data_IF_977748787356
#
_entry.id   IF_977748787356
#
_cell.length_a   1.000
_cell.length_b   1.000
_cell.length_c   1.000
_cell.angle_alpha   90.00
_cell.angle_beta   90.00
_cell.angle_gamma   90.00
#
_symmetry.space_group_name_H-M   'P 1'
#
loop_
_entity.id
_entity.type
_entity.pdbx_description
1 polymer ?
#
# COMPACT_ATOMS: atom_id res chain seq x y z
N UNK A 1 -15.06 -1.13 -3.93
CA UNK A 1 -14.25 -1.08 -2.87
C UNK A 1 -12.99 -0.81 -3.38
N UNK A 2 -12.21 -0.41 -2.46
CA UNK A 2 -10.83 -0.32 -2.25
C UNK A 2 -9.91 -0.78 -3.08
N UNK A 3 -9.28 0.08 -4.34
CA UNK A 3 -8.62 -0.07 -5.37
C UNK A 3 -7.37 -1.31 -5.21
N UNK A 4 -7.10 -0.08 -4.02
CA UNK A 4 -5.39 -0.91 -3.56
C UNK A 4 -5.75 -2.20 -2.80
N UNK A 5 -6.55 -2.19 -1.77
CA UNK A 5 -6.33 -3.36 -1.18
C UNK A 5 -7.68 -4.61 -1.80
N UNK A 6 -8.47 -3.97 -2.52
CA UNK A 6 -9.56 -4.81 -3.07
C UNK A 6 -10.92 -5.03 -1.88
N UNK A 7 -10.67 -4.85 -1.17
CA UNK A 7 -11.65 -4.99 0.57
C UNK A 7 -12.10 -4.36 0.11
N UNK A 8 -14.16 -3.99 0.86
CA UNK A 8 -14.75 -2.93 0.65
C UNK A 8 -14.76 -2.55 2.01
N UNK A 9 -14.63 -3.12 2.77
CA UNK A 9 -14.21 -3.07 4.55
C UNK A 9 -13.14 -3.21 4.59
N UNK A 10 -12.52 -2.53 5.56
CA UNK A 10 -11.21 -3.06 6.31
C UNK A 10 -11.19 -2.04 7.59
N UNK A 11 -10.41 -2.98 8.63
CA UNK A 11 -10.04 -1.47 9.78
C UNK A 11 -9.96 -0.47 9.23
N UNK A 12 -10.42 0.38 9.95
CA UNK A 12 -10.28 2.23 10.23
C UNK A 12 -8.44 2.10 10.59
N UNK A 13 -8.51 1.25 11.68
CA UNK A 13 -7.34 1.89 12.07
C UNK A 13 -6.10 1.30 11.76
N UNK A 14 -6.06 0.23 10.94
CA UNK A 14 -5.26 -0.22 9.85
C UNK A 14 -4.81 0.40 8.56
N UNK A 15 -6.30 0.56 7.49
CA UNK A 15 -5.95 1.34 6.42
C UNK A 15 -6.68 2.67 6.68
N UNK A 16 -7.03 3.56 7.43
CA UNK A 16 -7.24 4.97 7.45
C UNK A 16 -8.62 4.76 6.61
N UNK A 17 -9.18 5.95 6.90
CA UNK A 17 -10.54 6.44 5.95
C UNK A 17 -10.91 6.19 4.86
N UNK A 18 -12.02 5.59 4.54
CA UNK A 18 -12.12 5.31 2.88
C UNK A 18 -12.59 6.69 2.21
N UNK A 19 -11.85 6.99 1.12
CA UNK A 19 -12.12 8.01 0.18
C UNK A 19 -12.72 8.08 -1.23
N UNK A 20 -13.43 8.59 -1.39
CA UNK A 20 -13.74 8.52 -2.76
C UNK A 20 -14.02 9.99 -3.46
N UNK A 21 -13.05 9.94 -4.96
CA UNK A 21 -13.00 10.79 -5.79
C UNK A 21 -12.45 10.85 -7.34
N UNK A 22 -13.51 11.64 -7.82
CA UNK A 22 -13.14 11.62 -9.39
C UNK A 22 -12.87 9.97 -9.85
N UNK A 23 -14.40 8.86 -9.00
CA UNK A 23 -14.51 7.78 -9.48
C UNK A 23 -13.23 6.65 -9.18
N UNK A 24 -12.63 6.92 -8.58
CA UNK A 24 -11.67 6.20 -7.34
C UNK A 24 -12.45 6.12 -6.27
N UNK A 25 -11.81 5.08 -5.43
CA UNK A 25 -12.21 4.29 -3.81
C UNK A 25 -10.54 3.81 -3.27
N UNK A 26 -10.59 4.06 -2.42
CA UNK A 26 -8.96 4.04 -1.76
C UNK A 26 -9.36 4.44 -0.56
N UNK A 27 -8.51 3.30 0.71
CA UNK A 27 -8.26 3.65 1.93
C UNK A 27 -6.82 4.96 1.85
N UNK A 28 -6.92 5.26 2.80
CA UNK A 28 -6.09 6.66 3.44
C UNK A 28 -4.79 5.91 2.85
N UNK A 29 -4.42 5.10 4.26
CA UNK A 29 -2.75 4.58 4.33
C UNK A 29 -2.51 3.41 3.52
N UNK A 30 -3.56 3.03 2.18
CA UNK A 30 -3.47 1.67 1.53
C UNK A 30 -2.58 2.71 -0.07
N UNK A 31 -3.16 4.24 -0.18
CA UNK A 31 -2.33 5.30 -1.00
C UNK A 31 -1.15 5.13 -0.55
N UNK A 32 -0.85 5.50 0.67
CA UNK A 32 0.76 5.73 1.66
C UNK A 32 1.88 4.85 1.25
N UNK A 33 1.15 3.64 1.48
CA UNK A 33 1.92 2.59 1.50
C UNK A 33 2.05 1.72 0.34
N UNK A 34 1.65 2.57 -0.64
CA UNK A 34 1.81 1.66 -2.57
C UNK A 34 2.97 2.14 -2.90
N UNK A 35 3.73 1.12 -3.07
CA UNK A 35 5.20 1.64 -3.50
C UNK A 35 5.64 1.55 -4.53
N UNK A 36 4.50 2.14 -5.67
CA UNK A 36 4.94 2.84 -6.90
C UNK A 36 4.40 3.80 -7.17
N UNK A 37 3.54 4.35 -5.50
CA UNK A 37 2.73 5.31 -5.80
C UNK A 37 4.00 6.72 -5.07
N UNK A 38 3.85 7.15 -5.58
CA UNK A 38 4.86 9.62 -5.20
C UNK A 38 3.65 10.11 -4.79
N UNK A 39 3.49 10.48 -3.74
CA UNK A 39 3.17 11.73 -2.85
C UNK A 39 3.78 13.22 -3.98
N UNK A 40 3.01 13.88 -4.22
CA UNK A 40 3.27 14.95 -4.85
C UNK A 40 3.34 16.06 -3.89
N UNK A 41 3.88 17.04 -3.77
CA UNK A 41 3.43 18.43 -2.79
C UNK A 41 2.75 19.46 -3.70
N UNK A 42 1.53 19.98 -3.53
CA UNK A 42 1.04 21.23 -4.32
C UNK A 42 -0.61 21.46 -3.79
N UNK A 43 -1.09 22.26 -3.93
CA UNK A 43 -2.54 23.00 -3.57
C UNK A 43 -3.67 22.25 -5.20
N UNK A 44 -3.63 21.23 -5.39
CA UNK A 44 -4.35 20.85 -5.91
C UNK A 44 -4.06 19.47 -7.04
N UNK A 45 -3.96 18.59 -6.29
CA UNK A 45 -2.67 16.92 -6.42
C UNK A 45 -3.67 15.48 -6.53
N UNK A 46 -4.83 15.55 -6.65
CA UNK A 46 -5.99 14.30 -6.75
C UNK A 46 -6.27 14.11 -5.12
N UNK A 47 -5.67 13.01 -4.97
CA UNK A 47 -6.58 12.32 -3.85
C UNK A 47 -5.13 12.50 -2.59
N UNK A 48 -5.69 12.94 -1.37
CA UNK A 48 -4.45 13.32 -0.74
C UNK A 48 -2.82 13.83 -1.42
N UNK A 49 -2.91 14.31 -2.26
CA UNK A 49 -1.66 14.89 -3.43
C UNK A 49 -1.35 13.65 -3.96
N UNK A 50 -1.84 12.88 -4.20
CA UNK A 50 -1.62 11.14 -5.21
C UNK A 50 -2.75 11.88 -6.52
N UNK A 51 -2.17 12.00 -7.88
CA UNK A 51 -2.66 12.08 -9.13
C UNK A 51 -3.42 11.11 -9.22
N UNK A 52 -4.92 10.96 -9.95
CA UNK A 52 -5.49 10.32 -10.49
C UNK A 52 -5.16 8.87 -11.12
N UNK A 53 -4.20 9.73 -12.19
CA UNK A 53 -3.79 8.94 -13.40
C UNK A 53 -2.67 8.04 -12.49
N UNK A 54 -1.89 8.33 -11.97
CA UNK A 54 -0.95 8.05 -10.83
C UNK A 54 -1.10 6.35 -9.98
N UNK A 55 -2.54 7.00 -9.52
CA UNK A 55 -3.08 5.73 -8.89
C UNK A 55 -3.74 4.57 -9.82
N UNK A 56 -4.39 4.91 -10.59
CA UNK A 56 -4.59 3.92 -11.77
C UNK A 56 -3.41 2.83 -12.60
N UNK A 57 -2.45 3.99 -12.96
CA UNK A 57 -1.10 3.11 -13.10
C UNK A 57 -0.36 2.39 -12.36
N UNK A 58 -0.81 2.50 -11.00
CA UNK A 58 -0.20 1.41 -9.50
C UNK A 58 -0.94 0.82 -9.66
N UNK A 59 -2.10 0.29 -9.61
CA UNK A 59 -3.36 -0.75 -9.69
C UNK A 59 -2.91 -1.74 -11.02
N UNK A 60 -2.38 -1.32 -12.18
CA UNK A 60 -2.12 -1.62 -13.38
C UNK A 60 -1.00 -2.46 -13.15
N UNK A 61 -0.05 -1.70 -12.66
CA UNK A 61 1.31 -2.74 -12.40
C UNK A 61 0.92 -3.95 -11.47
N UNK A 62 0.11 -3.52 -10.25
CA UNK A 62 0.13 -4.60 -9.45
C UNK A 62 -1.05 -5.77 -9.99
N UNK A 63 -2.09 -5.21 -10.90
CA UNK A 63 -2.33 -5.91 -11.05
C UNK A 63 -2.32 -7.88 -11.68
N UNK A 64 -0.44 -8.04 -11.79
CA UNK A 64 -0.02 -9.70 -12.03
C UNK A 64 0.82 -9.78 -10.96
N UNK A 65 0.21 -8.99 -9.92
CA UNK A 65 1.14 -9.33 -8.51
C UNK A 65 0.44 -9.95 -7.30
N UNK A 66 0.55 -11.15 -7.11
CA UNK A 66 0.01 -11.83 -5.91
C UNK A 66 0.72 -11.14 -4.64
N UNK A 67 -0.57 -11.44 -3.66
CA UNK A 67 -0.49 -10.95 -2.14
C UNK A 67 0.54 -12.54 -1.58
N UNK A 68 1.51 -12.67 -1.24
CA UNK A 68 1.82 -13.63 -0.45
C UNK A 68 0.78 -14.27 0.21
N UNK A 69 0.22 -13.72 1.02
CA UNK A 69 -0.92 -13.84 2.32
C UNK A 69 -1.89 -14.55 2.11
N UNK A 70 -2.74 -13.51 1.34
CA UNK A 70 -4.20 -14.37 0.83
C UNK A 70 -4.11 -14.76 -0.72
N UNK A 71 -2.93 -14.72 -1.16
CA UNK A 71 -3.02 -15.52 -2.76
C UNK A 71 -3.83 -15.22 -3.81
N UNK A 72 -4.44 -13.69 -3.38
CA UNK A 72 -4.97 -13.23 -4.23
C UNK A 72 -4.40 -12.08 -5.51
N UNK A 73 -4.52 -11.65 -6.57
CA UNK A 73 -3.81 -10.49 -7.18
C UNK A 73 -3.96 -9.16 -6.84
N UNK A 74 -3.39 -8.29 -7.22
CA UNK A 74 -3.91 -6.86 -7.03
C UNK A 74 -2.57 -6.23 -5.64
N UNK A 75 -1.35 -6.72 -5.34
CA UNK A 75 -1.20 -6.55 -4.42
C UNK A 75 -0.22 -5.50 -4.52
N UNK A 76 -0.35 -3.85 -4.01
CA UNK A 76 0.62 -2.68 -4.10
C UNK A 76 1.66 -2.77 -3.33
N UNK A 77 1.77 -3.23 -2.47
CA UNK A 77 2.52 -2.70 -0.87
C UNK A 77 3.93 -4.24 -1.66
N UNK A 78 5.51 -3.99 -2.35
CA UNK A 78 6.21 -4.65 -1.93
C UNK A 78 7.70 -4.65 -1.45
N UNK A 79 8.17 -5.07 -0.70
CA UNK A 79 8.63 -5.82 0.48
C UNK A 79 9.97 -4.13 -0.11
N UNK A 80 10.49 -3.86 0.57
CA UNK A 80 11.65 -2.66 0.43
C UNK A 80 13.41 -3.25 0.55
N UNK A 81 13.05 -4.70 0.73
CA UNK A 81 14.47 -5.07 0.47
C UNK A 81 14.85 -5.43 -0.86
N UNK A 82 16.19 -5.44 -1.20
CA UNK A 82 16.42 -5.21 -2.65
C UNK A 82 16.73 -6.75 -3.14
N UNK A 83 15.61 -6.67 -4.05
CA UNK A 83 15.89 -8.44 -4.76
C UNK A 83 14.63 -8.83 -4.33
N UNK A 84 14.10 -7.96 -3.48
CA UNK A 84 12.54 -9.19 -2.68
C UNK A 84 11.37 -8.84 -3.17
N UNK A 85 10.87 -9.87 -4.35
CA UNK A 85 9.93 -9.66 -4.79
C UNK A 85 8.61 -10.19 -4.32
N UNK A 86 8.61 -9.88 -3.16
CA UNK A 86 7.15 -10.43 -2.23
C UNK A 86 6.33 -8.75 -2.38
N UNK A 87 4.99 -9.29 -2.40
CA UNK A 87 4.28 -8.22 -2.75
C UNK A 87 2.89 -8.56 -1.64
N UNK A 88 2.53 -7.65 -0.79
CA UNK A 88 1.01 -7.68 -0.11
C UNK A 88 0.07 -6.55 -0.25
N UNK A 89 -1.27 -6.90 0.27
CA UNK A 89 -2.12 -6.03 0.36
C UNK A 89 -2.17 -4.81 1.93
N UNK A 90 -2.21 -3.88 2.02
CA UNK A 90 -1.94 -3.01 3.68
C UNK A 90 -3.06 -4.33 4.49
N UNK A 91 -4.15 -4.59 4.55
CA UNK A 91 -4.88 -5.29 5.25
C UNK A 91 -4.42 -6.80 5.74
N UNK A 92 -3.51 -7.38 4.49
CA UNK A 92 -2.83 -8.69 4.68
C UNK A 92 -1.59 -8.45 5.80
N UNK A 93 -1.00 -7.07 6.19
CA UNK A 93 0.45 -6.92 6.34
C UNK A 93 0.09 -7.73 7.87
N UNK A 94 -0.79 -7.53 8.76
CA UNK A 94 -1.10 -8.25 9.63
C UNK A 94 -1.06 -9.64 10.01
N UNK A 95 -1.75 -10.45 9.33
CA UNK A 95 -2.08 -11.66 8.94
C UNK A 95 -0.32 -12.76 8.40
N UNK A 96 -0.11 -11.35 7.44
CA UNK A 96 0.98 -11.79 7.03
C UNK A 96 2.85 -11.49 7.71
N UNK A 97 2.48 -10.54 9.45
CA UNK A 97 3.40 -10.50 10.11
C UNK A 97 4.20 -9.26 9.30
N UNK A 98 3.88 -8.72 8.21
CA UNK A 98 4.33 -7.45 7.71
C UNK A 98 4.46 -6.56 9.01
N UNK A 99 6.48 -5.99 8.30
CA UNK A 99 6.08 -4.44 8.74
C UNK A 99 5.83 -3.21 7.88
N UNK A 100 5.20 -2.45 8.06
CA UNK A 100 5.02 -0.94 7.62
C UNK A 100 5.09 0.23 8.54
N UNK A 101 5.92 1.22 7.97
CA UNK A 101 7.07 1.70 9.03
C UNK A 101 6.57 3.00 8.70
N UNK A 102 5.70 4.16 8.87
CA UNK A 102 5.37 5.49 8.54
C UNK A 102 6.65 6.86 8.46
N UNK A 103 7.74 6.30 8.57
CA UNK A 103 9.04 7.28 8.49
C UNK A 103 8.95 7.49 7.03
N UNK A 104 10.09 8.80 6.75
CA UNK A 104 9.99 10.11 5.69
C UNK A 104 10.05 9.01 3.94
N UNK A 105 9.65 7.91 4.06
CA UNK A 105 9.62 7.53 2.58
C UNK A 105 8.25 6.24 2.63
N UNK A 106 7.34 6.07 3.58
CA UNK A 106 6.71 5.28 3.64
C UNK A 106 6.98 3.52 3.23
N UNK A 107 8.21 2.67 4.10
CA UNK A 107 8.48 1.57 3.82
C UNK A 107 7.55 0.60 4.48
N UNK A 108 7.53 -0.60 3.42
CA UNK A 108 7.05 -1.73 3.93
C UNK A 108 7.99 -3.07 4.12
N UNK A 109 8.29 -4.35 4.90
CA UNK A 109 8.84 -5.11 4.59
C UNK A 109 8.17 -6.66 5.05
N UNK A 110 8.33 -7.84 4.32
CA UNK A 110 8.13 -8.83 4.39
C UNK A 110 8.58 -9.69 5.48
N UNK A 111 8.02 -10.72 6.35
CA UNK A 111 8.89 -11.20 8.04
C UNK A 111 9.90 -11.37 7.60
N UNK A 112 10.46 -12.17 7.06
CA UNK A 112 11.84 -12.26 6.20
C UNK A 112 12.55 -11.28 6.39
N UNK A 113 12.36 -10.32 6.14
CA UNK A 113 13.62 -8.74 5.71
C UNK A 113 13.05 -7.41 6.88
N UNK A 114 12.00 -7.95 7.73
CA UNK A 114 11.81 -7.11 9.15
C UNK A 114 12.68 -6.09 9.75
N UNK A 115 13.32 -5.14 9.51
CA UNK A 115 14.16 -4.71 10.24
C UNK A 115 14.26 -5.40 11.48
N UNK A 116 15.34 -5.37 12.24
CA UNK A 116 15.41 -5.61 13.49
C UNK A 116 15.84 -4.39 14.11
N UNK A 117 14.99 -3.75 15.02
CA UNK A 117 14.83 -2.72 16.17
C UNK A 117 16.29 -3.25 17.44
N UNK A 118 17.57 -2.62 17.09
CA UNK A 118 18.20 -2.46 17.89
C UNK A 118 17.70 -1.37 19.05
N UNK A 119 17.07 -2.10 19.81
CA UNK A 119 17.11 -1.11 21.46
C UNK A 119 18.69 -1.15 21.80
N UNK A 120 18.91 -0.28 21.81
CA UNK A 120 20.42 0.51 23.30
C UNK A 120 19.70 0.83 23.77
#
# INVERSE_FOLDING_TARGET
ACMLCRRAEADPDLCGQKLEKEGLCAHEFCLFFASALVQKQGRDVGLLGFLPEDIRRTVNLAAQKNCFVCGERGATITCSETGCGRSFHLPCAVEGECITQFLAKYSSFCPEHRPEQQVE
#
